data_IF_167804334760
#
_entry.id   IF_167804334760
#
_cell.length_a   1.000
_cell.length_b   1.000
_cell.length_c   1.000
_cell.angle_alpha   90.00
_cell.angle_beta   90.00
_cell.angle_gamma   90.00
#
_symmetry.space_group_name_H-M   'P 1'
#
loop_
_entity.id
_entity.type
_entity.pdbx_description
1 polymer ?
#
# COMPACT_ATOMS: atom_id res chain seq x y z
N UNK A 1 12.35 2.01 17.69
CA UNK A 1 12.86 0.76 17.06
C UNK A 1 11.86 0.35 16.09
N UNK A 2 11.77 1.43 14.86
CA UNK A 2 11.27 1.29 13.52
C UNK A 2 11.47 -0.20 12.76
N UNK A 3 10.15 -0.84 12.90
CA UNK A 3 10.51 -2.03 12.12
C UNK A 3 10.14 -1.60 10.31
N UNK A 4 11.38 -1.55 10.06
CA UNK A 4 11.67 -1.40 8.54
C UNK A 4 10.85 -1.89 7.60
N UNK A 5 9.88 -1.46 7.11
CA UNK A 5 8.57 -2.24 6.43
C UNK A 5 9.31 -2.95 5.37
N UNK A 6 10.12 -3.82 5.42
CA UNK A 6 10.91 -4.60 4.12
C UNK A 6 9.53 -4.64 2.55
N UNK A 7 9.41 -3.57 1.51
CA UNK A 7 9.22 -3.44 0.58
C UNK A 7 9.58 -4.42 0.05
N UNK A 8 8.52 -6.06 -0.08
CA UNK A 8 8.48 -7.51 -0.84
C UNK A 8 8.80 -6.85 -2.43
N UNK A 9 9.98 -7.09 -2.64
CA UNK A 9 10.55 -7.28 -3.91
C UNK A 9 10.90 -5.91 -4.99
N UNK A 10 12.39 -5.78 -4.35
CA UNK A 10 13.20 -5.27 -6.20
C UNK A 10 12.35 -6.20 -7.23
N UNK A 11 11.62 -5.66 -7.69
CA UNK A 11 11.05 -6.31 -9.27
C UNK A 11 12.62 -6.54 -9.96
N UNK A 12 12.86 -7.98 -10.24
CA UNK A 12 13.93 -8.02 -11.65
C UNK A 12 13.26 -7.36 -12.73
N UNK A 13 13.87 -5.87 -12.42
CA UNK A 13 13.68 -5.64 -14.61
C UNK A 13 13.10 -3.82 -13.92
N UNK A 14 13.25 -3.44 -13.06
CA UNK A 14 13.61 -1.72 -13.16
C UNK A 14 12.40 -1.73 -13.39
N UNK A 15 10.96 -2.34 -13.32
CA UNK A 15 9.66 -1.80 -13.19
C UNK A 15 8.77 -1.37 -11.66
N UNK A 16 9.32 -0.48 -11.28
CA UNK A 16 8.44 0.18 -9.96
C UNK A 16 6.79 -0.86 -10.00
N UNK A 17 6.78 -1.59 -8.93
CA UNK A 17 5.72 -2.62 -8.48
C UNK A 17 4.17 -1.53 -8.67
N UNK A 18 3.34 -1.82 -9.91
CA UNK A 18 1.88 -1.14 -10.09
C UNK A 18 1.32 -1.12 -8.52
N UNK A 19 1.07 0.57 -7.95
CA UNK A 19 0.11 0.49 -7.02
C UNK A 19 -1.58 0.13 -7.83
N UNK A 20 -2.17 -0.86 -7.52
CA UNK A 20 -3.57 -0.65 -7.63
C UNK A 20 -4.61 -0.80 -6.36
N UNK A 21 -4.10 -0.35 -5.41
CA UNK A 21 -4.75 -0.35 -4.36
C UNK A 21 -4.25 0.81 -3.60
N UNK A 22 -4.94 1.63 -2.56
CA UNK A 22 -4.80 2.13 -1.37
C UNK A 22 -6.10 2.19 -0.58
N UNK A 23 -5.14 2.08 0.67
CA UNK A 23 -6.31 2.02 2.18
C UNK A 23 -6.23 3.11 2.93
N UNK A 24 -7.00 3.96 3.44
CA UNK A 24 -6.77 5.20 4.11
C UNK A 24 -7.86 5.17 5.13
N UNK A 25 -6.85 5.14 6.27
CA UNK A 25 -8.06 5.23 7.25
C UNK A 25 -8.30 6.75 7.95
N UNK A 26 -9.59 7.11 8.03
CA UNK A 26 -10.32 8.18 8.29
C UNK A 26 -10.75 8.22 9.52
N UNK A 27 -10.18 9.22 10.14
CA UNK A 27 -10.24 9.64 11.57
C UNK A 27 -10.53 11.05 11.60
N UNK A 28 -11.20 11.79 12.20
CA UNK A 28 -11.77 13.07 12.68
C UNK A 28 -11.54 13.73 11.13
N UNK A 29 -11.78 13.79 10.53
CA UNK A 29 -11.78 14.24 9.27
C UNK A 29 -10.14 14.41 8.17
N UNK A 30 -9.48 13.83 8.89
CA UNK A 30 -8.05 13.36 8.40
C UNK A 30 -8.23 12.02 8.03
N UNK A 31 -7.43 11.92 6.58
CA UNK A 31 -6.81 10.48 5.90
C UNK A 31 -5.18 10.17 6.05
N UNK A 32 -5.04 9.37 6.49
CA UNK A 32 -4.05 8.67 7.27
C UNK A 32 -3.73 7.18 5.89
N UNK A 33 -2.86 7.25 4.69
CA UNK A 33 -2.51 5.77 4.42
C UNK A 33 -2.10 5.22 5.46
N UNK A 34 -2.64 4.21 5.08
CA UNK A 34 -2.76 2.40 6.42
C UNK A 34 -1.93 1.34 5.50
N UNK A 35 -1.94 1.20 4.09
CA UNK A 35 -1.64 0.11 3.23
C UNK A 35 -1.79 0.48 1.67
N UNK A 36 -0.76 0.14 1.17
CA UNK A 36 -1.11 -0.24 -0.53
C UNK A 36 -0.81 -1.63 -1.10
N UNK A 37 -1.61 -1.76 -1.97
CA UNK A 37 -2.03 -3.32 -3.01
C UNK A 37 -0.41 -3.47 -4.01
N UNK A 38 -0.01 -4.29 -4.24
CA UNK A 38 0.77 -4.15 -5.47
C UNK A 38 0.27 -5.52 -6.02
N UNK A 39 -0.20 -5.18 -8.07
CA UNK A 39 -0.21 -6.22 -8.50
C UNK A 39 1.17 -6.80 -8.97
N UNK A 40 1.31 -8.49 -8.40
CA UNK A 40 2.56 -8.96 -8.62
C UNK A 40 2.70 -9.13 -10.33
N UNK A 41 3.92 -9.87 -10.89
CA UNK A 41 3.97 -9.96 -12.40
C UNK A 41 3.16 -11.53 -12.22
N UNK A 42 2.50 -12.44 -11.23
CA UNK A 42 1.63 -13.51 -11.43
C UNK A 42 -0.07 -13.49 -11.57
N UNK A 43 -0.22 -11.47 -11.02
CA UNK A 43 -1.43 -11.13 -11.47
C UNK A 43 -1.79 -11.09 -9.94
N UNK A 44 -1.39 -11.61 -8.76
CA UNK A 44 -1.92 -11.74 -7.13
C UNK A 44 -1.64 -10.25 -6.84
N UNK A 45 -2.37 -9.71 -5.93
CA UNK A 45 -2.47 -8.68 -4.85
C UNK A 45 -1.47 -8.84 -3.92
N UNK A 46 -0.21 -8.17 -3.61
CA UNK A 46 0.56 -8.46 -2.30
C UNK A 46 0.14 -6.96 -1.16
N UNK A 47 -0.26 -6.83 -0.16
CA UNK A 47 -0.33 -5.68 0.81
C UNK A 47 0.33 -5.67 1.51
N UNK A 48 1.07 -4.51 1.32
CA UNK A 48 1.94 -3.65 2.16
C UNK A 48 1.29 -2.64 3.56
N UNK A 49 1.25 -3.03 4.78
CA UNK A 49 0.83 -2.46 5.65
C UNK A 49 1.74 -1.29 6.49
N UNK A 50 1.37 -0.04 6.25
CA UNK A 50 2.32 1.28 7.08
C UNK A 50 2.18 1.41 8.32
N UNK A 51 1.27 0.66 8.73
CA UNK A 51 1.28 0.99 10.09
C UNK A 51 0.72 -0.66 11.30
N UNK A 52 1.18 -0.51 12.15
CA UNK A 52 0.83 -2.23 12.90
C UNK A 52 -0.93 -1.91 12.93
N UNK A 53 -1.18 -3.73 12.63
CA UNK A 53 -2.48 -3.49 12.77
C UNK A 53 -3.55 -3.59 14.05
N UNK A 54 -2.79 -3.26 15.26
CA UNK A 54 -3.20 -2.93 16.16
C UNK A 54 -3.75 -1.23 16.17
N UNK A 55 -3.21 -0.67 15.35
CA UNK A 55 -3.61 0.91 14.76
C UNK A 55 -4.82 1.19 14.22
N UNK A 56 -4.81 -0.25 13.57
CA UNK A 56 -6.10 -0.08 12.29
C UNK A 56 -7.69 0.12 13.15
N UNK A 57 -7.82 1.09 13.25
CA UNK A 57 -9.28 1.37 13.86
C UNK A 57 -10.40 2.19 13.02
N UNK A 58 -11.56 1.77 13.48
CA UNK A 58 -12.56 2.94 12.62
C UNK A 58 -12.82 2.49 11.21
N UNK A 59 -13.00 3.73 10.80
CA UNK A 59 -13.45 3.99 8.68
C UNK A 59 -12.57 3.51 8.14
N UNK A 60 -12.44 2.56 6.94
CA UNK A 60 -11.19 2.46 6.35
C UNK A 60 -12.41 2.96 4.68
N UNK A 61 -11.51 3.64 3.66
CA UNK A 61 -11.49 3.74 2.68
C UNK A 61 -10.60 3.45 1.61
N UNK A 62 -11.06 2.17 0.65
CA UNK A 62 -10.20 1.68 0.14
C UNK A 62 -10.54 2.56 -1.69
N UNK A 63 -9.47 2.77 -2.23
CA UNK A 63 -9.94 3.53 -3.63
C UNK A 63 -8.78 2.26 -4.10
N UNK A 64 -9.10 1.92 -5.17
CA UNK A 64 -8.62 0.87 -6.69
C UNK A 64 -8.05 1.97 -7.28
N UNK A 65 -6.61 1.72 -7.55
CA UNK A 65 -6.05 2.20 -9.05
C UNK A 65 -5.81 1.54 -10.04
N UNK A 66 -6.21 2.15 -11.20
CA UNK A 66 -6.22 1.46 -12.13
C UNK A 66 -4.97 1.50 -12.92
N UNK A 67 -4.15 1.02 -12.11
CA UNK A 67 -2.72 0.99 -12.55
C UNK A 67 -1.85 2.32 -12.78
N UNK A 68 -2.21 3.04 -11.53
CA UNK A 68 -1.14 4.13 -11.66
C UNK A 68 0.26 3.46 -11.05
N UNK A 69 1.01 4.08 -11.64
CA UNK A 69 2.92 3.94 -11.68
C UNK A 69 3.07 4.60 -10.18
N UNK A 70 3.43 3.41 -9.27
CA UNK A 70 3.74 4.29 -7.83
C UNK A 70 5.19 5.75 -8.02
N UNK A 71 4.58 6.98 -7.20
CA UNK A 71 6.06 7.68 -7.56
C UNK A 71 7.36 7.63 -7.54
N UNK A 72 7.90 7.47 -8.38
CA UNK A 72 9.35 7.52 -7.92
C UNK A 72 10.11 8.54 -6.64
N UNK A 73 10.27 8.01 -5.85
CA UNK A 73 10.50 8.76 -4.41
C UNK A 73 12.14 8.63 -4.58
#
# INVERSE_FOLDING_TARGET
MAEEAVMPNECEGGLLPLVELRAWQVRDGQQRLVAEGFRTAEGATQVVWHVPETEIRGLLWIERLDGEKAPSG
#
